data_IF_374241272986
#
_entry.id   IF_374241272986
#
_cell.length_a   1.000
_cell.length_b   1.000
_cell.length_c   1.000
_cell.angle_alpha   90.00
_cell.angle_beta   90.00
_cell.angle_gamma   90.00
#
_symmetry.space_group_name_H-M   'P 1'
#
loop_
_entity.id
_entity.type
_entity.pdbx_description
1 polymer ?
#
# COMPACT_ATOMS: atom_id res chain seq x y z
N UNK A 1 -36.58 -11.26 29.54
CA UNK A 1 -36.25 -12.59 28.77
C UNK A 1 -36.25 -12.51 27.03
N UNK A 2 -37.86 -12.83 26.71
CA UNK A 2 -38.44 -12.23 25.57
C UNK A 2 -38.26 -11.09 24.93
N UNK A 3 -38.72 -9.74 25.52
CA UNK A 3 -38.43 -8.64 24.84
C UNK A 3 -37.42 -8.32 24.30
N UNK A 4 -36.15 -8.74 25.21
CA UNK A 4 -34.90 -8.61 24.63
C UNK A 4 -34.13 -9.26 23.59
N UNK A 5 -34.73 -10.38 23.46
CA UNK A 5 -34.54 -11.16 22.38
C UNK A 5 -35.23 -10.96 21.20
N UNK A 6 -36.40 -10.13 21.04
CA UNK A 6 -37.22 -9.90 19.83
C UNK A 6 -36.24 -8.65 19.41
N UNK A 7 -35.96 -7.83 20.48
CA UNK A 7 -35.27 -6.33 20.31
C UNK A 7 -33.88 -6.57 19.52
N UNK A 8 -33.18 -7.77 20.00
CA UNK A 8 -31.85 -8.55 19.33
C UNK A 8 -32.35 -8.88 18.11
N UNK A 9 -33.17 -9.57 17.65
CA UNK A 9 -33.36 -10.43 16.54
C UNK A 9 -33.69 -9.18 15.39
N UNK A 10 -34.47 -8.05 16.09
CA UNK A 10 -34.76 -6.68 14.71
C UNK A 10 -33.28 -5.92 14.30
N UNK A 11 -32.59 -5.73 15.65
CA UNK A 11 -31.40 -5.65 15.38
C UNK A 11 -30.32 -6.56 14.52
N UNK A 12 -29.98 -7.50 14.85
CA UNK A 12 -29.60 -8.56 13.31
C UNK A 12 -29.93 -8.12 12.28
N UNK A 13 -31.53 -8.14 11.94
CA UNK A 13 -32.19 -8.31 11.08
C UNK A 13 -31.97 -6.66 10.03
N UNK A 14 -31.68 -5.94 10.86
CA UNK A 14 -31.42 -4.58 9.85
C UNK A 14 -29.84 -4.85 9.84
N UNK A 15 -29.02 -4.50 10.58
CA UNK A 15 -27.96 -5.00 10.53
C UNK A 15 -27.42 -6.06 9.13
N UNK A 16 -27.95 -6.90 9.12
CA UNK A 16 -28.36 -8.07 7.58
C UNK A 16 -28.92 -7.69 6.76
N UNK A 17 -29.56 -6.72 6.51
CA UNK A 17 -30.31 -5.80 5.19
C UNK A 17 -29.11 -5.15 5.01
N UNK A 18 -28.61 -4.18 5.88
CA UNK A 18 -27.59 -3.04 5.90
C UNK A 18 -25.96 -3.65 4.96
N UNK A 19 -25.87 -4.55 5.87
CA UNK A 19 -24.91 -5.31 5.25
C UNK A 19 -24.88 -5.99 3.70
N UNK A 20 -26.06 -6.28 3.63
CA UNK A 20 -26.43 -7.82 2.33
C UNK A 20 -26.41 -6.17 1.11
N UNK A 21 -27.22 -5.13 1.22
CA UNK A 21 -27.57 -4.26 0.44
C UNK A 21 -26.55 -3.43 0.08
N UNK A 22 -24.90 -3.25 0.79
CA UNK A 22 -23.72 -2.45 0.55
C UNK A 22 -23.32 -2.66 -1.17
N UNK A 23 -23.43 -1.30 -1.79
CA UNK A 23 -22.50 -1.69 -3.03
C UNK A 23 -21.32 -2.16 -2.85
N UNK A 24 -20.92 -2.64 -4.29
CA UNK A 24 -19.37 -3.16 -4.18
C UNK A 24 -18.42 -2.49 -4.21
N UNK A 25 -18.28 -1.26 -4.55
CA UNK A 25 -17.65 -0.35 -4.36
C UNK A 25 -17.25 0.37 -3.22
N UNK A 26 -18.16 0.12 -1.94
CA UNK A 26 -18.24 0.50 -0.85
C UNK A 26 -17.70 -0.52 0.03
N UNK A 27 -17.82 -1.53 -0.02
CA UNK A 27 -17.07 -2.90 0.44
C UNK A 27 -15.85 -2.78 -0.10
N UNK A 28 -15.52 -2.72 -1.19
CA UNK A 28 -13.93 -2.64 -1.30
C UNK A 28 -13.05 -1.15 -1.05
N UNK A 29 -13.95 0.04 -0.37
CA UNK A 29 -13.63 0.93 0.02
C UNK A 29 -13.11 0.75 1.60
N UNK A 30 -13.61 -0.41 2.02
CA UNK A 30 -13.83 -0.90 3.62
C UNK A 30 -12.71 -1.50 3.79
N UNK A 31 -12.51 -2.85 2.47
CA UNK A 31 -11.24 -3.90 2.50
C UNK A 31 -10.20 -3.42 2.20
N UNK A 32 -10.20 -2.27 1.51
CA UNK A 32 -9.14 -1.12 0.96
C UNK A 32 -8.35 -0.58 2.16
N UNK A 33 -8.67 -0.60 3.13
CA UNK A 33 -8.18 0.35 4.57
C UNK A 33 -7.16 -0.82 4.93
N UNK A 34 -7.85 -2.07 4.90
CA UNK A 34 -7.00 -2.75 5.90
C UNK A 34 -6.19 -3.79 5.14
N UNK A 35 -6.31 -4.07 3.64
CA UNK A 35 -4.64 -4.38 3.08
C UNK A 35 -3.47 -3.79 3.21
N UNK A 36 -3.09 -4.79 3.85
CA UNK A 36 -1.50 -4.43 3.80
C UNK A 36 -0.34 -3.42 3.16
N UNK A 37 -0.89 -4.07 1.73
CA UNK A 37 -0.30 -3.49 0.33
C UNK A 37 -1.41 -2.46 -0.15
N UNK A 38 -1.58 -1.01 0.41
CA UNK A 38 -2.09 0.12 -0.01
C UNK A 38 -1.90 0.55 -1.02
N UNK A 39 -3.16 0.48 -2.04
CA UNK A 39 -2.89 1.20 -3.18
C UNK A 39 -3.29 2.45 -3.37
N UNK A 40 -1.88 3.36 -3.74
CA UNK A 40 -1.32 4.96 -3.87
C UNK A 40 -2.42 5.85 -4.99
N UNK A 41 -2.77 6.43 -4.43
CA UNK A 41 -3.11 8.19 -4.68
C UNK A 41 -2.43 9.00 -5.54
N UNK A 42 -2.54 9.25 -6.76
CA UNK A 42 -1.54 9.99 -7.22
C UNK A 42 -1.60 11.50 -6.75
N UNK A 43 -2.30 12.31 -6.50
CA UNK A 43 -2.73 13.23 -5.64
C UNK A 43 -1.77 13.22 -4.55
N UNK A 44 -2.27 12.44 -3.55
CA UNK A 44 -2.04 12.81 -2.23
C UNK A 44 -0.44 11.87 -1.64
N UNK A 45 0.47 11.44 -2.91
CA UNK A 45 1.48 10.57 -2.96
C UNK A 45 3.21 11.58 -3.78
N UNK A 46 3.64 11.17 -2.55
CA UNK A 46 5.28 11.78 -2.92
C UNK A 46 6.02 10.88 -2.87
N UNK A 47 7.27 10.72 -4.28
CA UNK A 47 7.91 9.66 -4.22
C UNK A 47 9.52 10.34 -4.75
N UNK A 48 10.48 9.80 -4.09
CA UNK A 48 11.92 10.12 -3.69
C UNK A 48 12.68 9.08 -4.03
N UNK A 49 14.01 9.37 -4.73
CA UNK A 49 14.98 7.95 -5.22
C UNK A 49 16.05 9.17 -5.06
N UNK A 50 16.68 8.26 -4.02
CA UNK A 50 18.09 9.40 -2.96
C UNK A 50 18.14 10.60 -3.02
N UNK A 51 16.89 10.97 -2.51
CA UNK A 51 16.18 11.79 -1.31
C UNK A 51 16.01 13.11 -2.60
N UNK A 52 16.03 13.12 -4.37
CA UNK A 52 15.64 13.33 -5.61
C UNK A 52 14.09 12.75 -5.28
N UNK A 53 13.02 14.00 -6.05
CA UNK A 53 12.08 13.94 -6.40
C UNK A 53 11.80 13.16 -7.49
N UNK A 54 10.60 12.61 -7.68
CA UNK A 54 10.66 11.79 -9.13
C UNK A 54 8.96 12.14 -8.88
N UNK A 55 8.80 13.43 -10.14
CA UNK A 55 7.52 13.98 -10.95
C UNK A 55 6.87 13.23 -12.26
N UNK A 56 6.30 13.99 -12.99
CA UNK A 56 5.69 13.63 -14.35
C UNK A 56 5.42 11.93 -14.63
N UNK A 57 5.59 11.63 -15.44
CA UNK A 57 5.43 10.20 -16.16
C UNK A 57 6.11 9.11 -15.40
N UNK A 58 7.44 9.74 -14.81
CA UNK A 58 8.15 8.30 -14.01
C UNK A 58 7.65 8.14 -12.39
N UNK A 59 6.95 9.10 -11.76
CA UNK A 59 5.78 8.89 -10.89
C UNK A 59 4.60 8.12 -11.28
N UNK A 60 3.88 8.37 -12.43
CA UNK A 60 2.90 7.67 -12.79
C UNK A 60 3.12 6.15 -12.45
N UNK A 61 4.45 6.19 -13.49
CA UNK A 61 4.90 4.49 -13.05
C UNK A 61 4.71 3.85 -12.16
N UNK A 62 5.79 4.63 -11.10
CA UNK A 62 5.79 3.74 -9.58
C UNK A 62 4.60 3.66 -8.92
N UNK A 63 3.80 4.48 -9.32
CA UNK A 63 2.55 4.54 -8.91
C UNK A 63 1.88 3.37 -9.75
N UNK A 64 1.86 3.28 -10.42
CA UNK A 64 0.86 2.45 -11.14
C UNK A 64 1.03 1.09 -11.26
N UNK A 65 2.75 0.61 -11.58
CA UNK A 65 3.42 -0.80 -11.29
C UNK A 65 3.25 -0.80 -9.70
N UNK A 66 3.13 0.12 -8.72
CA UNK A 66 3.03 -0.40 -6.81
C UNK A 66 1.87 -0.98 -6.55
N UNK A 67 0.97 -0.26 -7.23
CA UNK A 67 -0.83 -0.71 -7.49
C UNK A 67 -1.19 -1.89 -7.83
N UNK A 68 -0.51 -2.47 -8.83
CA UNK A 68 -0.55 -3.93 -9.84
C UNK A 68 0.30 -4.91 -8.97
N UNK A 69 1.37 -4.12 -8.56
CA UNK A 69 2.45 -5.42 -7.99
C UNK A 69 1.86 -6.55 -7.32
N UNK A 70 1.91 -7.90 -7.30
CA UNK A 70 1.79 -8.95 -6.52
C UNK A 70 2.25 -8.80 -5.54
N UNK A 71 1.50 -9.21 -4.40
CA UNK A 71 1.65 -9.41 -2.79
C UNK A 71 2.24 -10.78 -2.78
N UNK A 72 3.60 -11.27 -1.66
CA UNK A 72 3.85 -12.70 -2.09
C UNK A 72 3.79 -13.05 -0.38
N UNK A 73 4.56 -12.44 0.64
CA UNK A 73 4.42 -12.73 2.11
C UNK A 73 4.48 -11.40 3.13
N UNK A 74 4.30 -11.53 4.20
CA UNK A 74 4.89 -10.74 5.14
C UNK A 74 6.00 -11.44 5.59
N UNK A 75 6.64 -10.17 6.15
CA UNK A 75 8.14 -9.95 6.71
C UNK A 75 7.40 -10.75 8.12
N UNK A 76 8.29 -10.99 8.74
CA UNK A 76 8.33 -11.53 10.60
C UNK A 76 9.39 -10.03 11.37
N UNK A 77 9.87 -10.17 10.74
CA UNK A 77 11.26 -8.82 11.05
C UNK A 77 11.60 -8.49 9.91
N UNK A 78 11.85 -7.05 9.78
CA UNK A 78 12.20 -5.69 9.10
C UNK A 78 13.44 -6.71 8.05
N UNK A 79 13.67 -6.54 6.63
CA UNK A 79 14.73 -7.51 5.92
C UNK A 79 16.07 -6.13 5.92
N UNK A 80 17.05 -6.59 5.83
CA UNK A 80 17.65 -5.63 6.31
C UNK A 80 17.93 -4.69 4.78
N UNK A 81 18.15 -3.34 5.33
CA UNK A 81 18.13 -2.27 4.49
C UNK A 81 19.42 -1.65 3.87
N UNK A 82 19.46 -2.57 2.74
CA UNK A 82 20.76 -2.61 1.81
C UNK A 82 20.00 -2.24 0.58
N UNK A 83 21.04 -1.43 -0.02
CA UNK A 83 20.74 -0.31 -1.50
C UNK A 83 19.99 1.16 -1.11
N UNK A 84 19.63 1.81 -2.83
CA UNK A 84 18.48 2.63 -2.29
C UNK A 84 17.43 2.83 -2.41
N UNK A 85 16.49 2.79 -1.43
CA UNK A 85 15.35 2.42 -1.85
C UNK A 85 14.79 3.72 -2.84
N UNK A 86 13.55 3.23 -3.61
CA UNK A 86 12.64 4.01 -3.52
C UNK A 86 11.97 4.43 -2.53
N UNK A 87 11.33 5.69 -2.42
CA UNK A 87 10.56 5.77 -0.86
C UNK A 87 9.26 6.91 -1.43
N UNK A 88 8.28 6.40 -1.15
CA UNK A 88 7.12 6.93 -1.21
C UNK A 88 6.28 7.43 0.13
N UNK A 89 5.79 8.75 0.16
CA UNK A 89 5.21 9.46 0.97
C UNK A 89 3.85 9.75 0.75
N UNK A 90 3.00 8.98 1.14
CA UNK A 90 1.77 9.01 1.11
C UNK A 90 0.36 9.45 1.88
N UNK A 91 -0.54 10.02 1.83
CA UNK A 91 -1.31 10.30 2.61
C UNK A 91 -2.93 10.07 2.49
N UNK A 92 -3.23 8.81 3.02
CA UNK A 92 -4.99 7.94 2.81
C UNK A 92 -5.63 8.81 4.18
N UNK A 93 -6.39 9.51 4.02
CA UNK A 93 -7.51 10.11 5.11
C UNK A 93 -6.41 11.16 5.94
N UNK A 94 -6.35 10.88 7.29
CA UNK A 94 -6.05 11.31 8.12
C UNK A 94 -4.56 10.66 8.47
N UNK A 95 -4.13 10.09 7.79
CA UNK A 95 -2.62 8.59 7.90
C UNK A 95 -1.98 9.12 6.90
N UNK A 96 -0.77 9.53 7.43
CA UNK A 96 0.66 9.36 6.87
C UNK A 96 1.56 8.06 6.66
N UNK A 97 1.46 7.35 5.52
CA UNK A 97 2.08 6.36 5.56
C UNK A 97 3.75 6.32 4.48
N UNK A 98 4.49 5.94 4.79
CA UNK A 98 5.98 5.96 4.19
C UNK A 98 6.35 4.63 4.00
N UNK A 99 6.06 4.00 2.55
CA UNK A 99 6.57 3.21 1.85
C UNK A 99 8.10 3.80 1.72
N UNK A 100 9.19 2.47 1.97
CA UNK A 100 10.67 2.15 1.17
C UNK A 100 10.78 0.90 0.43
N UNK A 101 10.74 0.84 -0.28
CA UNK A 101 11.06 0.08 -1.55
C UNK A 101 12.66 -0.21 -1.98
N UNK A 102 12.82 -1.75 -1.50
CA UNK A 102 14.08 -2.14 -1.93
C UNK A 102 14.21 -3.16 -3.09
N UNK A 103 15.22 -2.88 -4.06
CA UNK A 103 15.24 -3.77 -5.32
C UNK A 103 15.76 -5.00 -4.50
N UNK A 104 15.14 -6.33 -5.26
CA UNK A 104 16.24 -7.45 -5.69
C UNK A 104 16.09 -7.83 -6.20
N UNK A 105 17.02 -8.96 -7.02
CA UNK A 105 16.55 -9.83 -8.41
C UNK A 105 15.41 -10.09 -8.51
N UNK A 106 14.99 -10.96 -7.54
CA UNK A 106 13.65 -11.82 -7.50
C UNK A 106 12.76 -10.75 -6.94
N UNK A 107 12.29 -10.42 -6.45
CA UNK A 107 11.65 -9.31 -6.03
C UNK A 107 11.97 -7.79 -5.33
N UNK A 108 10.80 -7.16 -4.56
CA UNK A 108 10.81 -5.89 -3.89
C UNK A 108 10.01 -6.01 -2.19
N UNK A 109 10.97 -6.15 -1.51
CA UNK A 109 10.80 -5.82 -0.08
C UNK A 109 10.28 -3.92 -0.03
N UNK A 110 9.11 -4.23 0.91
CA UNK A 110 8.63 -3.31 0.87
C UNK A 110 8.73 -3.10 2.55
N UNK A 111 8.86 -1.88 3.03
CA UNK A 111 8.93 -1.37 4.89
C UNK A 111 8.22 -0.05 4.54
N UNK A 112 6.68 -0.62 5.27
CA UNK A 112 5.47 0.28 5.85
C UNK A 112 5.68 1.02 6.92
N UNK A 113 5.90 2.27 6.91
CA UNK A 113 5.70 2.91 8.60
C UNK A 113 4.19 3.52 8.36
N UNK A 114 3.66 3.48 9.76
CA UNK A 114 2.85 4.99 9.96
C UNK A 114 2.91 4.83 11.46
N UNK A 115 3.56 6.41 11.82
CA UNK A 115 4.09 7.04 13.10
C UNK A 115 5.33 5.71 13.59
N UNK A 116 4.54 5.08 14.52
CA UNK A 116 5.93 4.06 15.37
C UNK A 116 5.76 2.87 14.96
N UNK A 117 4.92 2.25 13.90
CA UNK A 117 4.21 1.22 13.20
C UNK A 117 5.01 1.11 12.12
N UNK A 118 5.45 -0.63 12.19
CA UNK A 118 6.48 -0.51 10.89
C UNK A 118 6.13 -2.21 10.96
N UNK A 119 5.49 -2.48 9.42
CA UNK A 119 5.28 -3.92 9.21
C UNK A 119 6.26 -3.63 7.72
N UNK A 120 7.02 -4.86 7.45
CA UNK A 120 7.43 -5.46 6.51
C UNK A 120 6.80 -6.36 5.41
N UNK A 121 6.97 -6.29 4.05
CA UNK A 121 6.20 -7.67 2.82
C UNK A 121 7.05 -7.46 1.70
N UNK A 122 7.25 -8.84 1.20
CA UNK A 122 7.39 -8.97 -0.19
C UNK A 122 6.31 -8.32 -1.25
N UNK A 123 6.78 -7.81 -2.68
CA UNK A 123 6.34 -7.72 -3.18
C UNK A 123 6.63 -8.18 -5.09
N UNK A 124 5.91 -8.73 -6.04
CA UNK A 124 6.64 -8.79 -6.93
C UNK A 124 6.14 -7.81 -8.06
N UNK A 125 6.75 -7.39 -8.80
CA UNK A 125 7.44 -6.40 -9.63
C UNK A 125 8.19 -5.98 -10.48
N UNK A 126 8.35 -6.49 -11.68
CA UNK A 126 9.52 -6.80 -12.76
C UNK A 126 9.85 -5.20 -13.13
N UNK A 127 9.22 -4.48 -13.13
CA UNK A 127 9.19 -2.95 -13.32
C UNK A 127 10.01 -2.12 -12.39
N UNK A 128 9.33 -2.25 -10.94
CA UNK A 128 10.01 -1.96 -9.69
C UNK A 128 11.00 -2.26 -9.29
N UNK A 129 11.59 -3.59 -9.78
CA UNK A 129 12.78 -3.81 -9.83
C UNK A 129 13.99 -3.38 -10.22
N UNK A 130 13.81 -3.03 -11.79
CA UNK A 130 14.32 -2.19 -12.51
C UNK A 130 14.41 -0.51 -12.36
N UNK A 131 13.54 -0.43 -12.17
CA UNK A 131 13.44 1.52 -12.36
C UNK A 131 14.34 2.04 -10.63
N UNK A 132 14.46 0.82 -9.94
CA UNK A 132 15.82 1.66 -8.63
C UNK A 132 17.30 1.70 -9.14
N UNK A 133 17.26 0.72 -9.96
CA UNK A 133 18.78 1.26 -10.99
C UNK A 133 18.78 1.99 -11.54
N UNK A 134 17.84 1.71 -12.85
CA UNK A 134 17.87 2.65 -13.51
C UNK A 134 17.73 4.21 -13.33
N UNK A 135 17.32 4.41 -12.32
CA UNK A 135 17.42 6.11 -11.58
C UNK A 135 19.02 6.70 -11.19
N UNK A 136 19.73 5.46 -11.42
CA UNK A 136 21.38 5.92 -10.64
C UNK A 136 22.01 6.05 -12.15
N UNK A 137 21.33 5.47 -13.32
CA UNK A 137 22.64 5.23 -14.87
C UNK A 137 22.36 6.59 -15.53
N UNK A 138 20.92 6.83 -15.44
CA UNK A 138 20.67 8.29 -16.14
C UNK A 138 20.93 9.69 -15.70
N UNK A 139 22.07 9.39 -14.64
CA UNK A 139 22.94 10.70 -14.06
C UNK A 139 24.40 10.83 -14.71
N UNK A 140 24.38 9.61 -15.45
CA UNK A 140 25.69 9.46 -16.51
C UNK A 140 26.03 9.78 -17.84
N UNK A 141 24.75 9.96 -18.70
CA UNK A 141 24.59 10.10 -20.47
C UNK A 141 24.32 11.93 -20.41
#
# INVERSE_FOLDING_TARGET
>A
MTTWFIVTLFIFGAIKVLVSSMPTSVVESIISRFELHQKLEKENTYISIDGKNIEGKMKLQVIHEFNEALFLDKHYFPPHEEGTPIVIDTKKGNKEIRFSLYSHEEHVDVIKQHKKKIVAYRLRSKSLQTLAPLAMTEEYA
#
